data_IF_841398699315
#
_entry.id   IF_841398699315
#
_cell.length_a   1.000
_cell.length_b   1.000
_cell.length_c   1.000
_cell.angle_alpha   90.00
_cell.angle_beta   90.00
_cell.angle_gamma   90.00
#
_symmetry.space_group_name_H-M   'P 1'
#
loop_
_entity.id
_entity.type
_entity.pdbx_description
1 polymer ?
#
# COMPACT_ATOMS: atom_id res chain seq x y z
N UNK A 1 8.11 -41.28 34.31
CA UNK A 1 8.60 -40.72 33.13
C UNK A 1 8.11 -41.29 32.17
N UNK A 2 7.13 -40.58 31.20
CA UNK A 2 6.79 -41.02 30.00
C UNK A 2 8.09 -41.30 29.45
N UNK A 3 8.52 -42.73 28.94
CA UNK A 3 9.64 -43.44 27.77
C UNK A 3 8.58 -43.18 26.73
N UNK A 4 9.11 -41.67 26.14
CA UNK A 4 8.03 -41.75 24.45
C UNK A 4 9.41 -42.04 23.51
N UNK A 5 9.41 -42.93 22.79
CA UNK A 5 10.18 -43.30 21.47
C UNK A 5 10.98 -42.33 21.07
N UNK A 6 11.92 -42.21 20.82
CA UNK A 6 12.92 -40.95 20.27
C UNK A 6 12.98 -40.85 18.44
N UNK A 7 12.01 -41.28 17.94
CA UNK A 7 11.52 -41.94 16.68
C UNK A 7 10.32 -40.78 16.20
N UNK A 8 9.75 -40.84 17.36
CA UNK A 8 7.97 -40.37 17.79
C UNK A 8 8.34 -38.68 17.73
N UNK A 9 9.53 -38.46 18.39
CA UNK A 9 10.22 -37.26 19.16
C UNK A 9 10.60 -36.65 17.61
N UNK A 10 11.46 -37.42 16.87
CA UNK A 10 12.16 -36.83 15.52
C UNK A 10 11.09 -36.71 14.20
N UNK A 11 10.32 -37.53 14.70
CA UNK A 11 9.54 -37.29 13.17
C UNK A 11 8.46 -37.21 13.11
N UNK A 12 7.51 -36.81 14.30
CA UNK A 12 6.31 -36.11 14.39
C UNK A 12 6.21 -35.36 15.17
N UNK A 13 6.49 -35.00 16.50
CA UNK A 13 6.72 -34.12 17.21
C UNK A 13 7.21 -32.56 16.84
N UNK A 14 8.53 -32.94 16.85
CA UNK A 14 9.24 -32.05 16.42
C UNK A 14 8.89 -30.95 14.93
N UNK A 15 8.54 -32.23 14.16
CA UNK A 15 8.20 -30.95 13.04
C UNK A 15 6.94 -30.59 13.02
N UNK A 16 5.82 -31.22 14.06
CA UNK A 16 4.61 -30.44 14.06
C UNK A 16 4.64 -29.16 15.15
N UNK A 17 5.82 -29.04 16.28
CA UNK A 17 6.21 -28.20 16.91
C UNK A 17 6.80 -26.93 15.56
N UNK A 18 7.43 -27.48 15.31
CA UNK A 18 8.43 -25.96 14.09
C UNK A 18 7.32 -25.86 13.14
N UNK A 19 6.54 -26.29 12.37
CA UNK A 19 5.49 -26.53 11.96
C UNK A 19 4.43 -25.34 12.27
N UNK A 20 4.11 -25.20 13.73
CA UNK A 20 2.69 -24.58 14.28
C UNK A 20 3.69 -23.37 14.53
N UNK A 21 4.58 -23.33 14.73
CA UNK A 21 5.53 -22.09 15.48
C UNK A 21 5.36 -21.24 13.78
N UNK A 22 5.63 -21.95 12.86
CA UNK A 22 5.92 -20.93 11.33
C UNK A 22 4.45 -20.49 10.58
N UNK A 23 3.35 -21.75 11.09
CA UNK A 23 1.97 -21.49 11.25
C UNK A 23 1.82 -20.11 11.69
N UNK A 24 1.90 -20.48 13.02
CA UNK A 24 1.23 -19.12 14.16
C UNK A 24 1.96 -17.53 13.42
N UNK A 25 3.37 -17.45 12.79
CA UNK A 25 3.59 -16.38 12.33
C UNK A 25 3.27 -16.03 11.14
N UNK A 26 2.60 -17.33 10.08
CA UNK A 26 2.40 -16.81 8.80
C UNK A 26 0.32 -16.30 9.13
N UNK A 27 -0.25 -17.08 10.06
CA UNK A 27 -1.54 -16.45 10.50
C UNK A 27 -1.30 -15.24 10.81
N UNK A 28 -0.61 -14.54 12.23
CA UNK A 28 -0.24 -13.41 12.46
C UNK A 28 0.27 -12.53 11.25
N UNK A 29 0.74 -12.73 10.22
CA UNK A 29 1.12 -11.80 8.80
C UNK A 29 -0.47 -11.98 8.35
N UNK A 30 -0.74 -12.61 7.96
CA UNK A 30 -2.36 -12.90 7.48
C UNK A 30 -3.54 -12.12 8.13
N UNK A 31 -3.26 -11.83 9.45
CA UNK A 31 -4.41 -11.34 10.21
C UNK A 31 -4.43 -9.65 10.55
N UNK A 32 -2.98 -9.49 10.69
CA UNK A 32 -2.41 -8.33 10.94
C UNK A 32 -2.23 -7.34 9.69
N UNK A 33 -2.67 -7.99 8.27
CA UNK A 33 -1.93 -7.28 7.08
C UNK A 33 -2.56 -5.71 7.39
N UNK A 34 -3.68 -5.88 7.34
CA UNK A 34 -4.90 -4.54 7.26
C UNK A 34 -4.34 -3.10 8.11
N UNK A 35 -3.33 -3.36 9.17
CA UNK A 35 -3.00 -2.67 10.21
C UNK A 35 -1.34 -1.62 9.80
N UNK A 36 -0.83 -2.69 9.49
CA UNK A 36 0.73 -2.38 9.33
C UNK A 36 1.82 -3.07 8.90
N UNK A 37 1.67 -3.78 7.13
CA UNK A 37 2.59 -3.64 6.38
C UNK A 37 2.28 -3.63 5.09
N UNK A 38 2.67 -2.03 5.06
CA UNK A 38 2.36 -1.37 3.91
C UNK A 38 3.87 -2.13 2.43
N UNK A 39 4.61 -2.45 2.88
CA UNK A 39 5.93 -2.57 2.19
C UNK A 39 6.56 -4.06 2.17
N UNK A 40 5.59 -4.97 2.81
CA UNK A 40 6.40 -6.51 2.89
C UNK A 40 5.64 -7.09 1.73
N UNK A 41 6.34 -7.67 0.95
CA UNK A 41 6.11 -8.49 -0.35
C UNK A 41 5.41 -9.80 0.48
N UNK A 42 3.95 -9.50 0.23
CA UNK A 42 3.06 -11.10 1.15
C UNK A 42 3.01 -12.14 0.05
N UNK A 43 2.94 -11.77 -1.00
CA UNK A 43 3.24 -13.07 -1.48
C UNK A 43 4.11 -14.15 -1.53
N UNK A 44 5.65 -13.46 -1.58
CA UNK A 44 6.98 -14.43 -1.31
C UNK A 44 6.85 -15.07 -0.19
N UNK A 45 6.35 -13.97 1.09
CA UNK A 45 6.20 -14.65 2.84
C UNK A 45 5.30 -15.56 2.55
N UNK A 46 4.09 -15.51 1.96
CA UNK A 46 3.16 -16.67 1.69
C UNK A 46 3.55 -17.95 0.77
N UNK A 47 4.68 -17.72 0.20
CA UNK A 47 5.12 -19.32 -0.97
C UNK A 47 5.78 -19.75 -0.03
N UNK A 48 6.84 -18.71 1.08
CA UNK A 48 8.00 -19.18 1.90
C UNK A 48 7.45 -20.42 2.96
N UNK A 49 6.28 -19.49 3.76
CA UNK A 49 6.16 -20.11 4.46
C UNK A 49 5.32 -21.03 4.46
N UNK A 50 4.64 -21.45 2.98
CA UNK A 50 3.64 -22.39 2.90
C UNK A 50 4.38 -24.32 3.05
N UNK A 51 5.29 -23.78 2.07
CA UNK A 51 5.87 -24.77 1.09
C UNK A 51 7.22 -24.95 2.43
N UNK A 52 7.60 -24.25 3.51
CA UNK A 52 8.41 -24.63 4.61
C UNK A 52 7.78 -25.04 5.35
N UNK A 53 6.16 -24.80 5.65
CA UNK A 53 5.69 -25.52 6.98
C UNK A 53 5.28 -26.96 6.19
N UNK A 54 5.21 -27.61 4.72
CA UNK A 54 4.62 -28.69 4.34
C UNK A 54 6.37 -29.33 3.92
N UNK A 55 7.35 -28.57 3.99
CA UNK A 55 8.71 -29.35 3.90
C UNK A 55 8.78 -30.21 4.88
N UNK A 56 8.32 -29.51 6.66
CA UNK A 56 8.62 -30.21 7.64
C UNK A 56 7.95 -31.07 8.27
N UNK A 57 6.12 -30.45 7.99
CA UNK A 57 5.69 -31.77 8.21
C UNK A 57 5.46 -33.01 7.24
N UNK A 58 6.15 -32.68 5.92
CA UNK A 58 6.24 -34.04 5.12
C UNK A 58 7.29 -35.12 5.65
N UNK A 59 8.04 -34.72 6.62
CA UNK A 59 8.95 -35.47 7.41
C UNK A 59 8.29 -36.98 7.95
N UNK A 60 6.68 -36.26 8.49
CA UNK A 60 6.28 -37.32 9.52
C UNK A 60 5.44 -37.89 8.64
N UNK A 61 5.25 -37.67 7.97
CA UNK A 61 3.99 -38.20 6.61
C UNK A 61 4.60 -39.45 6.08
N UNK A 62 6.13 -39.21 5.42
CA UNK A 62 7.23 -40.12 4.96
C UNK A 62 8.04 -41.09 5.50
N UNK A 63 7.28 -41.18 7.03
CA UNK A 63 8.18 -42.23 7.88
C UNK A 63 6.76 -43.26 8.21
N UNK A 64 5.26 -43.17 7.87
CA UNK A 64 4.63 -43.57 8.25
C UNK A 64 3.82 -44.21 7.17
N UNK A 65 4.50 -44.21 5.63
CA UNK A 65 4.08 -44.53 4.34
C UNK A 65 4.79 -45.87 3.85
N UNK A 66 3.86 -46.06 2.66
CA UNK A 66 4.28 -47.45 2.02
C UNK A 66 5.80 -46.49 1.09
N UNK A 67 6.96 -47.33 0.37
CA UNK A 67 8.22 -47.08 0.12
C UNK A 67 7.83 -45.90 -1.38
N UNK A 68 6.91 -46.46 -1.88
CA UNK A 68 6.83 -45.41 -3.01
C UNK A 68 5.97 -43.79 -2.66
N UNK A 69 4.81 -44.00 -2.14
CA UNK A 69 4.42 -42.73 -1.40
C UNK A 69 5.35 -42.06 -0.62
N UNK A 70 6.39 -42.66 0.55
CA UNK A 70 7.04 -42.26 0.78
C UNK A 70 8.41 -41.30 0.23
N UNK A 71 8.54 -41.75 -1.23
CA UNK A 71 9.54 -41.11 -1.69
C UNK A 71 8.66 -40.00 -2.64
N UNK A 72 7.58 -40.29 -3.00
CA UNK A 72 6.91 -39.32 -3.42
C UNK A 72 6.58 -38.35 -2.87
N UNK A 73 6.32 -38.18 -1.12
CA UNK A 73 6.21 -36.89 -0.42
C UNK A 73 7.64 -36.44 -0.39
N UNK A 74 9.19 -37.17 -0.32
CA UNK A 74 9.98 -36.55 -0.07
C UNK A 74 10.67 -35.48 -1.65
N UNK A 75 10.22 -36.36 -2.64
CA UNK A 75 10.28 -35.54 -3.99
C UNK A 75 9.78 -34.11 -3.85
N UNK A 76 8.59 -34.12 -3.76
CA UNK A 76 7.18 -33.22 -4.33
C UNK A 76 7.43 -32.26 -3.11
N UNK A 77 7.84 -32.47 -1.57
CA UNK A 77 8.03 -31.51 -0.77
C UNK A 77 9.60 -30.72 -0.83
N UNK A 78 10.71 -31.57 -1.37
CA UNK A 78 12.20 -30.91 -1.59
C UNK A 78 11.54 -29.80 -2.78
N UNK A 79 10.71 -30.21 -3.88
CA UNK A 79 10.64 -29.68 -5.27
C UNK A 79 9.70 -28.33 -4.92
N UNK A 80 8.47 -28.56 -3.87
CA UNK A 80 8.38 -27.53 -3.50
C UNK A 80 8.54 -26.18 -2.75
N UNK A 81 9.73 -26.66 -1.77
CA UNK A 81 10.52 -25.87 -0.74
C UNK A 81 11.84 -25.35 -1.66
N UNK A 82 12.36 -26.16 -2.10
CA UNK A 82 13.73 -25.41 -2.69
C UNK A 82 13.33 -24.89 -4.13
N UNK A 83 12.31 -25.40 -4.78
CA UNK A 83 11.84 -24.80 -6.26
C UNK A 83 10.79 -23.54 -5.83
N UNK A 84 10.39 -22.89 -4.54
CA UNK A 84 9.43 -22.37 -4.54
C UNK A 84 10.33 -21.51 -3.34
N UNK A 85 9.82 -22.18 -2.02
CA UNK A 85 10.20 -21.90 -1.02
C UNK A 85 11.47 -20.73 -0.63
N UNK A 86 12.71 -21.49 -1.23
CA UNK A 86 14.00 -21.14 -1.21
C UNK A 86 14.04 -19.68 -1.98
N UNK A 87 13.49 -19.40 -3.25
CA UNK A 87 13.79 -18.56 -4.12
C UNK A 87 12.94 -17.52 -3.81
N UNK A 88 12.19 -17.56 -3.34
CA UNK A 88 10.42 -16.74 -2.67
C UNK A 88 11.36 -15.83 -1.28
N UNK A 89 11.90 -16.53 -0.19
CA UNK A 89 13.00 -15.76 0.47
C UNK A 89 13.99 -15.59 -0.02
N UNK A 90 14.65 -15.58 -1.10
CA UNK A 90 15.33 -14.39 -1.16
C UNK A 90 15.18 -13.35 -2.05
N UNK A 91 14.15 -13.34 -2.54
CA UNK A 91 13.48 -12.34 -3.66
C UNK A 91 12.66 -11.05 -2.59
N UNK A 92 12.01 -12.15 -1.05
CA UNK A 92 11.67 -11.31 0.12
C UNK A 92 12.58 -10.45 0.93
N UNK A 93 14.01 -10.96 1.11
CA UNK A 93 14.83 -10.22 1.26
C UNK A 93 15.60 -9.26 0.56
N UNK A 94 15.82 -9.68 -1.11
CA UNK A 94 15.69 -8.01 -1.69
C UNK A 94 14.89 -7.01 -1.90
N UNK A 95 13.73 -7.76 -1.69
CA UNK A 95 12.65 -6.73 -1.25
C UNK A 95 12.88 -5.46 0.06
N UNK A 96 13.02 -6.15 1.17
CA UNK A 96 12.91 -5.64 2.54
C UNK A 96 14.17 -4.50 2.40
N UNK A 97 15.16 -5.17 1.65
CA UNK A 97 16.31 -3.89 1.88
C UNK A 97 16.03 -3.07 0.43
N UNK A 98 14.81 -2.72 -0.15
CA UNK A 98 14.49 -1.63 -1.06
C UNK A 98 15.00 -2.64 -2.18
N UNK A 99 15.45 -3.44 -2.85
CA UNK A 99 15.64 -3.40 -4.14
C UNK A 99 14.78 -3.77 -4.74
N UNK A 100 14.45 -3.45 -6.10
CA UNK A 100 13.21 -3.76 -6.90
C UNK A 100 14.00 -4.49 -8.12
N UNK A 101 13.41 -5.26 -8.40
CA UNK A 101 13.57 -6.41 -9.84
C UNK A 101 12.84 -6.08 -10.77
N UNK A 102 12.73 -6.69 -11.98
CA UNK A 102 12.15 -7.34 -12.83
C UNK A 102 11.35 -8.38 -12.86
N UNK A 103 10.25 -8.39 -13.63
CA UNK A 103 9.53 -9.56 -13.54
C UNK A 103 10.41 -10.65 -14.07
N UNK A 104 11.20 -10.61 -14.91
CA UNK A 104 12.16 -11.79 -15.96
C UNK A 104 13.08 -11.76 -14.80
N UNK A 105 13.66 -11.21 -14.10
CA UNK A 105 14.63 -11.79 -12.76
C UNK A 105 13.79 -12.79 -11.55
N UNK A 106 12.78 -12.22 -11.35
CA UNK A 106 11.66 -13.03 -10.44
C UNK A 106 11.71 -14.52 -11.35
N UNK A 107 11.28 -14.53 -12.26
CA UNK A 107 11.30 -15.61 -13.30
C UNK A 107 12.40 -16.59 -13.58
N UNK A 108 13.43 -15.81 -14.07
CA UNK A 108 14.68 -16.42 -13.67
C UNK A 108 15.19 -17.39 -12.72
N UNK A 109 15.14 -16.84 -11.53
CA UNK A 109 15.21 -17.32 -10.35
C UNK A 109 14.37 -18.89 -9.96
N UNK A 110 13.00 -18.72 -10.21
CA UNK A 110 11.92 -19.63 -10.08
C UNK A 110 12.65 -21.00 -10.57
N UNK A 111 12.73 -20.49 -12.41
CA UNK A 111 13.10 -21.28 -13.41
C UNK A 111 14.17 -22.36 -12.81
N UNK A 112 15.85 -21.42 -12.72
CA UNK A 112 16.58 -22.01 -11.98
C UNK A 112 16.65 -23.13 -10.93
N UNK A 113 15.83 -22.44 -10.06
CA UNK A 113 15.70 -22.91 -8.74
C UNK A 113 14.96 -24.72 -9.23
N UNK A 114 14.15 -24.43 -9.72
CA UNK A 114 13.03 -25.70 -10.48
C UNK A 114 14.10 -26.73 -11.50
N UNK A 115 14.59 -25.44 -11.70
CA UNK A 115 16.11 -26.85 -13.24
C UNK A 115 16.70 -27.76 -11.91
N UNK A 116 17.64 -26.84 -10.56
CA UNK A 116 17.69 -27.66 -9.82
C UNK A 116 17.10 -28.66 -9.12
N UNK A 117 16.18 -28.60 -9.02
CA UNK A 117 15.58 -29.39 -8.03
C UNK A 117 15.18 -30.69 -9.07
N UNK A 118 14.86 -30.63 -9.82
CA UNK A 118 14.70 -31.59 -11.38
C UNK A 118 15.82 -32.52 -10.82
N UNK A 119 17.14 -31.76 -11.63
CA UNK A 119 18.57 -32.86 -11.45
C UNK A 119 18.21 -34.08 -9.58
N UNK A 120 17.96 -32.69 -8.47
CA UNK A 120 17.92 -33.49 -7.53
C UNK A 120 16.93 -34.70 -7.40
N UNK A 121 15.55 -34.57 -7.60
CA UNK A 121 14.82 -35.86 -7.87
C UNK A 121 15.39 -36.61 -8.84
N UNK A 122 16.07 -36.09 -9.79
CA UNK A 122 16.35 -37.74 -10.91
C UNK A 122 17.34 -38.16 -10.58
N UNK A 123 18.44 -37.19 -9.90
CA UNK A 123 19.41 -38.04 -9.36
C UNK A 123 19.40 -38.84 -8.02
N UNK A 124 18.05 -38.22 -7.06
CA UNK A 124 17.86 -39.33 -6.16
C UNK A 124 17.36 -40.45 -6.62
N UNK A 125 15.88 -39.99 -7.30
CA UNK A 125 15.56 -41.74 -7.64
C UNK A 125 16.25 -42.66 -8.12
N UNK A 126 17.32 -42.43 -8.98
CA UNK A 126 18.79 -43.19 -9.60
C UNK A 126 19.30 -43.62 -8.46
N UNK A 127 19.94 -43.11 -7.77
CA UNK A 127 20.24 -43.76 -6.38
C UNK A 127 19.40 -44.31 -5.52
N UNK A 128 18.23 -44.51 -5.43
CA UNK A 128 17.14 -44.40 -4.34
C UNK A 128 16.66 -45.97 -4.70
N UNK A 129 15.44 -45.94 -5.96
CA UNK A 129 14.36 -46.51 -6.05
C UNK A 129 14.35 -46.37 -7.53
N UNK A 130 14.67 -45.73 -8.35
CA UNK A 130 14.59 -45.90 -9.78
C UNK A 130 12.73 -46.45 -10.25
N UNK A 131 11.99 -45.76 -9.56
CA UNK A 131 10.70 -45.77 -8.98
C UNK A 131 10.26 -44.86 -10.17
N UNK A 132 10.40 -43.38 -10.95
CA UNK A 132 10.34 -42.84 -11.87
C UNK A 132 10.56 -42.94 -13.01
N UNK A 133 12.39 -43.16 -12.72
CA UNK A 133 13.37 -43.03 -13.96
C UNK A 133 13.64 -44.10 -14.70
N UNK A 134 13.30 -44.51 -15.76
CA UNK A 134 13.61 -45.49 -16.56
C UNK A 134 15.33 -45.64 -16.29
N UNK A 135 15.95 -47.23 -16.76
CA UNK A 135 17.26 -47.35 -16.28
C UNK A 135 18.37 -46.97 -17.47
N UNK A 136 18.06 -45.95 -18.29
CA UNK A 136 18.47 -45.34 -19.00
C UNK A 136 19.03 -44.15 -18.18
N UNK A 137 18.29 -43.24 -17.72
CA UNK A 137 19.14 -41.90 -17.20
C UNK A 137 19.49 -41.86 -15.70
N UNK A 138 19.12 -43.63 -15.11
CA UNK A 138 19.95 -44.03 -13.43
C UNK A 138 21.43 -43.78 -14.35
N UNK A 139 21.83 -44.60 -15.36
CA UNK A 139 23.58 -44.39 -15.67
C UNK A 139 23.73 -43.33 -15.57
N UNK A 140 23.22 -42.29 -16.27
CA UNK A 140 24.05 -40.96 -16.69
C UNK A 140 23.92 -40.34 -15.61
N UNK A 141 22.88 -40.63 -13.97
CA UNK A 141 23.01 -39.51 -13.09
C UNK A 141 23.10 -40.08 -11.83
N UNK A 142 23.51 -41.61 -12.04
CA UNK A 142 23.40 -42.35 -10.69
C UNK A 142 25.54 -41.61 -10.10
N UNK A 143 26.16 -40.97 -10.84
CA UNK A 143 27.39 -40.39 -10.52
C UNK A 143 27.31 -39.26 -9.18
N UNK A 144 26.28 -38.26 -9.86
CA UNK A 144 25.89 -37.18 -9.08
C UNK A 144 24.93 -37.39 -7.88
N UNK A 145 25.78 -37.20 -6.83
CA UNK A 145 25.61 -37.18 -5.19
C UNK A 145 24.48 -35.98 -5.31
N UNK A 146 23.04 -36.81 -5.11
CA UNK A 146 21.96 -36.01 -5.10
C UNK A 146 21.76 -35.14 -3.75
N UNK A 147 22.40 -35.26 -2.61
CA UNK A 147 22.57 -34.62 -0.94
C UNK A 147 23.46 -33.66 -1.51
N UNK A 148 24.67 -33.25 -2.28
CA UNK A 148 25.57 -32.24 -3.10
C UNK A 148 24.55 -31.63 -3.88
N UNK A 149 23.88 -31.77 -4.56
CA UNK A 149 22.82 -30.83 -5.39
C UNK A 149 22.33 -30.07 -4.51
N UNK A 150 21.53 -30.89 -3.10
CA UNK A 150 20.78 -30.30 -2.78
C UNK A 150 21.48 -28.60 -1.60
N UNK A 151 23.05 -29.40 -1.40
CA UNK A 151 23.82 -28.69 -0.64
C UNK A 151 23.97 -27.14 -1.72
N UNK A 152 24.38 -27.60 -2.99
CA UNK A 152 24.66 -26.21 -3.77
C UNK A 152 22.94 -25.65 -3.92
N UNK A 153 22.20 -26.32 -3.97
CA UNK A 153 20.81 -25.27 -3.95
C UNK A 153 20.34 -24.51 -2.57
N UNK A 154 20.61 -24.80 -1.98
CA UNK A 154 20.96 -24.03 -0.44
C UNK A 154 22.05 -22.99 -0.25
N UNK A 155 23.15 -23.34 -0.94
CA UNK A 155 24.39 -22.55 -0.53
C UNK A 155 23.86 -21.18 -1.75
N UNK A 156 23.38 -21.46 -2.83
CA UNK A 156 23.72 -20.40 -4.37
C UNK A 156 22.37 -19.77 -3.93
N UNK A 157 21.15 -20.19 -3.30
CA UNK A 157 19.98 -19.42 -3.50
C UNK A 157 19.88 -18.62 -2.02
N UNK A 158 20.07 -19.43 -0.61
CA UNK A 158 19.88 -18.69 0.42
C UNK A 158 20.77 -18.62 1.45
N UNK A 159 21.73 -19.19 1.54
CA UNK A 159 23.29 -19.07 2.37
C UNK A 159 24.38 -17.78 1.95
N UNK A 160 24.67 -17.67 0.57
CA UNK A 160 25.80 -16.34 0.34
C UNK A 160 24.65 -15.38 -0.03
N UNK A 161 23.44 -15.32 -0.34
CA UNK A 161 23.08 -14.04 -0.88
C UNK A 161 22.31 -13.80 0.80
N UNK A 162 21.81 -14.49 1.42
CA UNK A 162 21.77 -14.32 2.98
C UNK A 162 22.79 -13.45 3.90
N UNK A 163 24.30 -14.05 3.63
CA UNK A 163 25.05 -13.75 4.30
C UNK A 163 26.22 -12.42 3.40
N UNK A 164 25.99 -12.13 2.20
CA UNK A 164 25.97 -10.57 1.72
C UNK A 164 25.03 -9.71 2.34
N UNK A 165 23.90 -10.24 2.24
CA UNK A 165 23.13 -9.26 2.94
C UNK A 165 22.86 -8.63 4.23
N UNK A 166 23.54 -9.82 5.37
CA UNK A 166 23.32 -9.76 6.72
C UNK A 166 24.80 -8.85 7.18
N UNK A 167 25.77 -9.07 5.83
CA UNK A 167 27.23 -8.06 5.67
C UNK A 167 27.31 -6.94 5.75
N UNK A 168 26.22 -6.59 4.54
CA UNK A 168 26.48 -5.31 4.21
C UNK A 168 24.82 -4.36 5.31
N UNK A 169 23.80 -4.79 5.73
CA UNK A 169 23.39 -4.73 6.63
C UNK A 169 24.18 -4.15 8.36
N UNK A 170 24.89 -4.95 8.41
CA UNK A 170 25.43 -4.76 9.81
C UNK A 170 26.39 -3.39 9.42
N UNK A 171 27.10 -3.62 8.23
CA UNK A 171 28.01 -2.18 8.12
C UNK A 171 26.71 -1.15 8.49
N UNK A 172 25.67 -0.89 8.14
CA UNK A 172 24.86 0.00 8.10
C UNK A 172 24.43 1.05 9.42
N UNK A 173 24.71 0.36 10.39
CA UNK A 173 23.61 0.00 11.30
C UNK A 173 22.01 0.85 11.22
N UNK A 174 22.01 0.49 10.18
CA UNK A 174 20.36 0.69 10.48
C UNK A 174 19.25 0.03 10.09
N UNK A 175 18.27 0.05 10.56
CA UNK A 175 17.13 -1.31 10.73
C UNK A 175 17.54 -2.31 11.58
N UNK A 176 17.16 -1.90 12.41
CA UNK A 176 17.57 -3.47 13.70
C UNK A 176 16.91 -4.19 13.08
N UNK A 177 15.56 -4.21 12.95
CA UNK A 177 14.50 -5.25 12.87
C UNK A 177 14.88 -6.25 11.59
N UNK A 178 15.74 -5.47 10.11
CA UNK A 178 15.86 -5.78 8.78
C UNK A 178 17.07 -7.40 9.75
N UNK A 179 17.54 -7.08 10.25
CA UNK A 179 19.06 -7.44 10.87
C UNK A 179 18.65 -8.87 11.76
N UNK A 180 17.50 -8.95 12.61
CA UNK A 180 17.25 -10.39 13.31
C UNK A 180 16.66 -11.08 12.07
N UNK A 181 15.41 -10.47 11.31
CA UNK A 181 14.92 -11.12 10.22
C UNK A 181 15.61 -11.91 8.97
N UNK A 182 17.14 -11.10 9.21
CA UNK A 182 18.02 -12.00 7.99
C UNK A 182 18.81 -13.09 8.61
N UNK A 183 19.30 -12.69 10.26
CA UNK A 183 20.12 -13.45 10.79
C UNK A 183 19.29 -14.89 11.15
N UNK A 184 18.03 -14.66 11.27
CA UNK A 184 17.29 -15.79 11.38
C UNK A 184 17.07 -16.74 10.54
N UNK A 185 16.80 -16.30 9.39
CA UNK A 185 17.18 -16.66 8.07
C UNK A 185 18.27 -17.52 7.54
N UNK A 186 19.23 -16.67 8.00
CA UNK A 186 20.73 -17.44 7.40
C UNK A 186 21.17 -18.71 8.45
N UNK A 187 20.56 -18.40 9.84
CA UNK A 187 20.66 -19.30 10.80
C UNK A 187 20.23 -21.09 10.41
N UNK A 188 18.94 -20.88 9.78
CA UNK A 188 18.20 -21.66 9.74
C UNK A 188 19.20 -22.49 8.36
N UNK A 189 19.51 -21.29 6.89
CA UNK A 189 19.99 -22.13 5.88
C UNK A 189 21.91 -22.90 6.47
N UNK A 190 22.34 -22.11 7.49
CA UNK A 190 23.42 -22.90 7.92
C UNK A 190 23.73 -24.00 8.88
N UNK A 191 22.06 -24.29 9.30
CA UNK A 191 21.76 -25.42 10.48
C UNK A 191 21.31 -26.46 8.98
N UNK A 192 20.92 -25.97 8.56
CA UNK A 192 20.26 -27.07 7.22
C UNK A 192 21.52 -27.44 6.42
N UNK A 193 22.50 -26.63 5.58
CA UNK A 193 23.89 -27.16 5.42
C UNK A 193 24.74 -28.13 6.33
N UNK A 194 25.11 -27.95 7.69
CA UNK A 194 25.19 -28.81 8.35
C UNK A 194 24.46 -29.69 8.74
N UNK A 195 23.11 -30.00 8.52
CA UNK A 195 22.50 -31.26 8.80
C UNK A 195 22.51 -31.86 7.48
N UNK A 196 22.84 -31.56 6.91
CA UNK A 196 22.78 -32.26 5.45
C UNK A 196 23.41 -33.72 5.47
N UNK A 197 25.16 -33.51 5.52
CA UNK A 197 26.01 -34.32 5.19
C UNK A 197 25.93 -35.00 6.42
N UNK A 198 25.21 -34.42 7.63
CA UNK A 198 25.33 -35.57 8.78
C UNK A 198 24.20 -36.28 8.92
N UNK A 199 23.33 -36.49 8.67
CA UNK A 199 22.26 -36.49 8.72
C UNK A 199 20.78 -36.36 9.78
N UNK A 200 21.83 -35.53 10.76
CA UNK A 200 21.47 -34.84 11.61
C UNK A 200 19.88 -33.79 11.09
N UNK A 201 18.87 -34.43 11.14
CA UNK A 201 17.03 -33.65 10.50
C UNK A 201 16.75 -32.72 11.91
N UNK A 202 17.04 -33.40 13.33
CA UNK A 202 17.02 -31.95 14.54
C UNK A 202 17.48 -30.83 14.20
N UNK A 203 18.71 -31.11 13.45
CA UNK A 203 19.22 -29.21 13.19
C UNK A 203 17.95 -28.28 12.87
N UNK A 204 17.41 -29.36 11.37
CA UNK A 204 16.65 -27.86 10.87
C UNK A 204 15.59 -28.03 11.43
N UNK A 205 14.78 -28.94 12.26
CA UNK A 205 13.80 -28.04 13.75
C UNK A 205 14.30 -27.01 14.38
N UNK A 206 15.39 -27.31 14.95
CA UNK A 206 16.28 -26.21 15.55
C UNK A 206 16.10 -24.98 15.03
N UNK A 207 16.52 -24.98 13.42
CA UNK A 207 17.06 -23.86 12.88
C UNK A 207 16.02 -23.20 12.43
N UNK A 208 14.60 -24.11 12.06
CA UNK A 208 13.21 -23.51 11.80
C UNK A 208 12.68 -22.53 13.18
N UNK A 209 12.38 -23.03 14.46
CA UNK A 209 12.66 -22.81 15.57
C UNK A 209 13.27 -21.08 15.96
N UNK A 210 14.65 -21.09 15.74
CA UNK A 210 15.12 -19.53 15.68
C UNK A 210 14.79 -18.80 14.30
N UNK A 211 14.37 -19.35 13.03
CA UNK A 211 13.57 -18.72 12.65
C UNK A 211 12.29 -18.11 12.81
N UNK A 212 11.59 -18.62 13.21
CA UNK A 212 9.95 -18.51 13.64
C UNK A 212 10.17 -17.60 14.46
N UNK A 213 10.60 -17.88 15.78
CA UNK A 213 11.49 -16.41 16.55
C UNK A 213 11.96 -15.59 16.64
N UNK A 214 12.86 -15.73 15.52
CA UNK A 214 13.34 -14.31 14.97
C UNK A 214 12.34 -13.34 14.37
N UNK A 215 11.72 -13.76 13.27
CA UNK A 215 10.57 -13.30 12.69
C UNK A 215 9.61 -13.01 13.25
N UNK A 216 9.22 -13.38 14.51
CA UNK A 216 8.34 -12.77 14.90
C UNK A 216 8.40 -11.81 15.71
N UNK A 217 9.57 -12.28 16.71
CA UNK A 217 10.26 -10.68 17.31
C UNK A 217 10.55 -9.54 16.22
N UNK A 218 11.24 -9.82 14.73
CA UNK A 218 10.97 -8.57 14.48
C UNK A 218 9.72 -7.61 13.81
N UNK A 219 8.92 -8.15 13.40
CA UNK A 219 7.96 -8.08 13.20
C UNK A 219 7.13 -7.53 14.52
N UNK A 220 7.01 -7.96 15.91
CA UNK A 220 6.55 -7.44 17.00
C UNK A 220 7.19 -5.89 16.79
N UNK A 221 8.64 -6.01 17.07
CA UNK A 221 9.32 -5.08 17.32
C UNK A 221 8.97 -3.48 15.88
N UNK A 222 9.11 -3.47 14.78
CA UNK A 222 8.43 -3.12 13.93
C UNK A 222 6.81 -2.74 14.00
N UNK A 223 6.38 -3.63 14.83
CA UNK A 223 4.48 -2.95 15.24
C UNK A 223 4.86 -1.70 16.09
N UNK A 224 5.89 -2.05 16.95
CA UNK A 224 6.04 -1.26 18.38
C UNK A 224 6.32 0.04 18.00
N UNK A 225 7.48 -0.07 16.98
CA UNK A 225 7.94 1.31 16.57
C UNK A 225 6.99 2.02 15.23
N UNK A 226 5.33 1.43 14.66
CA UNK A 226 4.36 1.89 14.07
C UNK A 226 3.78 2.58 15.14
N UNK A 227 3.22 2.26 15.89
CA UNK A 227 2.53 2.61 16.88
C UNK A 227 2.91 3.85 17.66
N UNK A 228 4.42 3.90 17.95
CA UNK A 228 4.46 5.01 18.69
C UNK A 228 4.88 5.97 17.60
N UNK A 229 5.30 5.64 16.32
CA UNK A 229 5.01 6.89 15.20
C UNK A 229 3.70 7.45 15.17
N UNK A 230 2.92 6.12 15.16
CA UNK A 230 1.51 7.36 14.60
C UNK A 230 0.57 8.22 16.20
N UNK A 231 1.13 7.65 17.70
CA UNK A 231 1.05 8.38 18.63
C UNK A 231 1.18 10.12 18.79
N UNK A 232 3.03 9.77 17.99
CA UNK A 232 4.09 10.72 17.69
C UNK A 232 3.43 11.73 16.65
N UNK A 233 2.89 11.21 15.45
CA UNK A 233 1.90 12.14 14.43
C UNK A 233 0.73 12.77 14.77
N UNK A 234 -0.20 12.02 15.74
CA UNK A 234 -1.43 12.40 16.23
C UNK A 234 -1.42 13.75 17.31
N UNK A 235 0.06 13.31 18.14
CA UNK A 235 0.30 14.67 19.20
C UNK A 235 1.31 15.54 18.27
N UNK A 236 1.57 15.68 17.21
CA UNK A 236 1.94 17.16 16.34
C UNK A 236 0.93 17.43 15.95
N UNK A 237 0.13 16.65 14.74
CA UNK A 237 -1.15 17.20 14.62
C UNK A 237 -2.61 17.69 15.52
N UNK A 238 -2.06 17.42 16.80
CA UNK A 238 -3.26 18.29 17.42
C UNK A 238 -2.24 19.44 18.22
N UNK A 239 -0.67 19.14 18.31
CA UNK A 239 -0.48 20.50 18.34
C UNK A 239 -0.87 21.71 17.36
N UNK A 240 0.14 21.26 15.97
CA UNK A 240 -0.66 22.22 14.85
C UNK A 240 -1.51 22.70 14.82
N UNK A 241 -3.23 21.99 15.03
CA UNK A 241 -4.17 22.08 15.19
C UNK A 241 -4.43 23.14 15.99
N UNK A 242 -4.61 22.95 17.49
CA UNK A 242 -3.93 23.97 18.14
C UNK A 242 -3.79 25.80 17.64
N UNK A 243 -1.75 25.28 17.61
CA UNK A 243 -1.54 26.55 16.75
C UNK A 243 -2.51 27.23 16.17
N UNK A 244 -2.85 26.48 14.91
CA UNK A 244 -3.34 27.22 13.90
C UNK A 244 -5.09 27.67 14.70
N UNK A 245 -5.71 27.34 15.60
CA UNK A 245 -6.70 27.78 16.14
C UNK A 245 -6.62 28.81 16.94
N UNK A 246 -5.28 28.98 17.36
CA UNK A 246 -4.91 29.96 18.05
C UNK A 246 -4.65 31.45 17.24
N UNK A 247 -3.98 30.76 15.85
CA UNK A 247 -3.84 31.67 14.85
C UNK A 247 -4.89 32.72 14.15
N UNK A 248 -6.42 31.72 14.29
CA UNK A 248 -6.88 32.21 13.90
C UNK A 248 -8.12 32.47 15.07
N UNK A 249 -8.19 32.25 15.81
CA UNK A 249 -8.73 33.14 16.88
C UNK A 249 -8.17 34.42 17.35
N UNK A 250 -6.81 34.70 16.90
CA UNK A 250 -5.85 36.05 16.56
C UNK A 250 -6.43 36.85 15.52
N UNK A 251 -6.83 36.12 14.25
CA UNK A 251 -6.95 37.02 13.21
C UNK A 251 -8.16 37.93 13.38
N UNK A 252 -9.60 36.08 13.90
CA UNK A 252 -10.89 36.66 14.11
C UNK A 252 -10.98 38.14 14.91
N UNK A 253 -9.79 38.19 16.35
CA UNK A 253 -9.67 39.00 17.24
C UNK A 253 -9.33 40.59 17.12
N UNK A 254 -8.12 40.49 16.06
CA UNK A 254 -7.58 41.60 15.59
C UNK A 254 -8.36 41.80 14.24
N UNK A 255 -9.56 41.48 13.86
CA UNK A 255 -10.51 42.04 12.54
C UNK A 255 -11.15 42.91 13.72
N UNK A 256 -10.74 44.22 14.37
CA UNK A 256 -11.60 45.53 14.79
C UNK A 256 -12.19 45.76 13.29
N UNK A 257 -13.33 46.07 14.01
CA UNK A 257 -14.66 47.21 13.53
C UNK A 257 -14.45 47.17 11.86
N UNK A 258 -15.46 47.07 11.07
CA UNK A 258 -15.44 46.76 9.63
C UNK A 258 -15.39 48.54 9.34
N UNK A 259 -13.93 48.68 8.66
CA UNK A 259 -13.73 50.14 8.07
C UNK A 259 -14.99 50.94 7.39
N UNK A 260 -14.83 52.27 7.32
CA UNK A 260 -16.34 52.73 7.04
C UNK A 260 -16.13 52.58 5.53
N UNK A 261 -15.23 51.92 5.26
CA UNK A 261 -15.19 51.72 3.72
C UNK A 261 -15.47 49.90 3.25
N UNK A 262 -15.51 49.50 4.09
CA UNK A 262 -16.16 48.05 4.31
C UNK A 262 -18.03 48.15 4.38
N UNK A 263 -18.33 48.91 4.85
CA UNK A 263 -19.49 49.32 5.87
C UNK A 263 -20.33 50.00 3.91
N UNK A 264 -19.98 50.48 3.59
CA UNK A 264 -20.25 51.40 2.77
C UNK A 264 -20.39 50.42 1.20
N UNK A 265 -19.45 49.33 0.95
CA UNK A 265 -19.66 48.28 0.14
C UNK A 265 -20.50 47.28 0.38
N UNK A 266 -20.41 47.04 1.68
CA UNK A 266 -21.84 46.03 2.11
C UNK A 266 -23.00 46.11 1.97
N UNK A 267 -23.18 47.78 2.43
CA UNK A 267 -24.98 48.35 1.97
C UNK A 267 -24.94 48.67 0.57
N UNK A 268 -23.64 49.06 -0.21
CA UNK A 268 -23.72 49.02 -1.61
C UNK A 268 -24.41 47.52 -2.26
N UNK A 269 -24.01 46.16 -2.10
CA UNK A 269 -24.32 44.80 -1.94
C UNK A 269 -25.81 45.00 -1.71
N UNK A 270 -25.99 45.37 -0.54
CA UNK A 270 -27.48 45.11 -0.14
C UNK A 270 -28.56 45.67 -1.14
N UNK A 271 -28.31 46.92 -1.32
CA UNK A 271 -28.73 47.85 -2.19
C UNK A 271 -28.99 47.15 -3.63
N UNK A 272 -27.84 47.03 -4.08
CA UNK A 272 -27.66 46.05 -5.29
C UNK A 272 -28.61 44.84 -5.85
N UNK A 273 -28.68 43.79 -4.46
CA UNK A 273 -29.72 42.33 -4.59
C UNK A 273 -31.01 43.16 -4.20
N UNK A 274 -31.29 44.54 -3.49
CA UNK A 274 -32.95 44.18 -3.59
C UNK A 274 -33.49 45.11 -4.60
N UNK A 275 -32.84 45.84 -5.50
CA UNK A 275 -33.46 46.64 -6.17
C UNK A 275 -32.91 45.78 -7.59
N UNK A 276 -32.31 44.72 -7.79
CA UNK A 276 -31.79 44.26 -8.96
C UNK A 276 -32.47 44.45 -10.32
N UNK A 277 -33.70 44.50 -10.52
CA UNK A 277 -34.77 44.05 -11.54
C UNK A 277 -34.87 45.59 -12.09
N UNK A 278 -34.59 46.61 -11.24
CA UNK A 278 -34.82 48.17 -11.57
C UNK A 278 -33.60 48.44 -12.12
N UNK A 279 -33.71 49.75 -13.31
CA UNK A 279 -32.51 50.58 -13.82
C UNK A 279 -31.71 51.33 -12.70
N UNK A 280 -30.77 51.09 -11.79
CA UNK A 280 -30.19 51.30 -11.04
C UNK A 280 -28.87 52.54 -11.21
N UNK A 281 -29.11 53.71 -10.95
CA UNK A 281 -27.90 54.59 -11.22
C UNK A 281 -26.62 54.80 -10.50
N UNK A 282 -25.45 54.57 -10.78
CA UNK A 282 -24.03 54.64 -9.54
C UNK A 282 -24.14 55.84 -9.10
N UNK A 283 -24.39 57.31 -9.20
CA UNK A 283 -25.46 58.14 -8.54
C UNK A 283 -26.38 57.86 -7.24
N UNK A 284 -27.44 56.96 -7.66
CA UNK A 284 -28.49 56.92 -6.30
C UNK A 284 -27.93 56.07 -5.61
N UNK A 285 -26.86 54.88 -5.66
CA UNK A 285 -26.24 53.86 -4.99
C UNK A 285 -25.06 54.96 -4.06
N UNK A 286 -24.69 56.05 -4.55
CA UNK A 286 -23.58 56.75 -3.69
C UNK A 286 -24.63 57.74 -2.88
N UNK A 287 -25.78 57.95 -2.98
CA UNK A 287 -26.66 58.93 -2.41
C UNK A 287 -26.83 58.38 -1.62
N UNK A 288 -27.25 56.99 -1.20
CA UNK A 288 -27.56 56.51 -0.56
C UNK A 288 -26.95 55.83 0.84
N UNK A 289 -25.78 55.69 0.32
CA UNK A 289 -24.40 55.74 1.07
C UNK A 289 -23.48 57.05 1.49
N UNK A 290 -24.41 58.07 1.16
CA UNK A 290 -23.87 59.34 1.52
C UNK A 290 -22.06 59.44 1.23
N UNK A 291 -21.77 58.82 -0.18
CA UNK A 291 -20.58 59.47 -0.67
C UNK A 291 -20.54 60.00 -1.97
N UNK A 292 -19.38 60.40 -2.60
CA UNK A 292 -19.61 60.86 -3.90
C UNK A 292 -19.04 59.14 -4.72
N UNK A 293 -19.86 59.62 -5.92
CA UNK A 293 -20.10 58.33 -7.32
C UNK A 293 -18.39 57.94 -6.90
N UNK A 294 -17.33 58.58 -7.17
CA UNK A 294 -15.98 58.44 -7.87
C UNK A 294 -15.56 57.59 -6.36
N UNK A 295 -15.66 57.60 -5.46
CA UNK A 295 -15.11 57.38 -4.12
C UNK A 295 -15.98 56.04 -3.91
N UNK A 296 -17.74 55.63 -4.46
CA UNK A 296 -17.74 54.34 -4.32
C UNK A 296 -17.75 53.63 -5.53
N UNK A 297 -17.78 53.62 -6.52
CA UNK A 297 -17.21 52.91 -7.56
C UNK A 297 -15.65 52.57 -7.50
N UNK A 298 -14.53 53.51 -6.64
CA UNK A 298 -13.29 52.94 -6.62
C UNK A 298 -12.94 51.84 -5.20
N UNK A 299 -14.14 51.92 -4.58
CA UNK A 299 -13.87 51.19 -3.18
C UNK A 299 -14.64 49.86 -3.57
N UNK A 300 -15.74 50.16 -4.74
CA UNK A 300 -16.89 48.73 -4.69
C UNK A 300 -15.52 47.97 -5.43
N UNK A 301 -14.82 48.67 -6.82
CA UNK A 301 -14.30 47.76 -7.65
C UNK A 301 -12.79 46.82 -6.56
N UNK A 302 -12.11 48.19 -6.06
CA UNK A 302 -11.11 47.42 -5.28
C UNK A 302 -11.52 46.15 -3.78
N UNK A 303 -12.62 46.28 -3.29
CA UNK A 303 -13.04 45.63 -2.54
C UNK A 303 -13.85 44.19 -3.24
N UNK A 304 -14.45 44.33 -4.10
CA UNK A 304 -14.88 43.53 -4.84
C UNK A 304 -14.52 42.52 -6.30
N UNK A 305 -13.26 43.41 -7.01
CA UNK A 305 -13.09 43.38 -7.93
C UNK A 305 -13.74 43.44 -9.36
N UNK A 306 -14.82 44.05 -8.76
CA UNK A 306 -15.76 44.44 -10.17
C UNK A 306 -16.26 45.27 -10.24
N UNK A 307 -16.92 45.92 -11.29
CA UNK A 307 -17.55 47.50 -11.01
C UNK A 307 -18.83 46.89 -11.11
N UNK A 308 -19.87 48.09 -10.41
CA UNK A 308 -20.90 47.80 -10.41
C UNK A 308 -21.92 47.84 -11.18
N UNK A 309 -21.48 48.03 -12.13
CA UNK A 309 -22.02 47.56 -13.80
C UNK A 309 -22.32 45.72 -14.21
N UNK A 310 -20.76 45.34 -13.64
CA UNK A 310 -20.57 44.01 -13.86
C UNK A 310 -21.34 43.12 -12.71
N UNK A 311 -21.11 43.43 -11.34
CA UNK A 311 -21.92 42.92 -10.31
C UNK A 311 -23.17 42.74 -10.10
N UNK A 312 -23.96 43.54 -10.73
CA UNK A 312 -25.38 43.60 -11.42
C UNK A 312 -25.64 43.13 -12.26
N UNK A 313 -24.76 42.78 -13.36
CA UNK A 313 -24.88 42.30 -14.20
C UNK A 313 -24.75 40.43 -13.99
N UNK A 314 -23.49 40.33 -13.44
CA UNK A 314 -24.08 38.45 -13.30
C UNK A 314 -24.95 38.22 -11.82
N UNK A 315 -25.20 39.52 -11.18
CA UNK A 315 -26.30 39.03 -9.97
C UNK A 315 -27.61 38.35 -10.92
N UNK A 316 -28.50 39.35 -11.58
CA UNK A 316 -29.02 39.54 -12.31
C UNK A 316 -28.80 37.94 -13.64
N UNK A 317 -27.94 37.63 -14.04
CA UNK A 317 -27.52 36.09 -15.24
C UNK A 317 -27.71 35.17 -13.53
N UNK A 318 -27.51 35.45 -12.30
CA UNK A 318 -27.62 34.45 -11.43
C UNK A 318 -29.17 34.33 -10.90
N UNK A 319 -29.88 34.96 -10.92
CA UNK A 319 -31.58 35.42 -11.09
C UNK A 319 -32.38 34.68 -11.87
N UNK A 320 -31.28 35.06 -13.29
CA UNK A 320 -32.05 34.15 -14.52
C UNK A 320 -32.15 32.97 -14.59
N UNK A 321 -31.08 32.59 -14.36
CA UNK A 321 -30.93 30.44 -14.08
C UNK A 321 -31.87 29.82 -13.36
N UNK A 322 -32.26 31.02 -12.46
CA UNK A 322 -33.53 30.19 -11.18
C UNK A 322 -34.94 30.33 -12.19
N UNK A 323 -35.22 31.58 -12.85
CA UNK A 323 -36.54 31.89 -13.89
C UNK A 323 -36.37 31.03 -14.76
N UNK A 324 -35.36 31.09 -15.75
CA UNK A 324 -35.59 30.00 -17.13
C UNK A 324 -35.94 28.86 -17.18
N UNK A 325 -36.25 28.05 -15.96
CA UNK A 325 -36.67 26.67 -16.11
C UNK A 325 -38.54 26.93 -15.98
N UNK A 326 -39.05 28.09 -15.38
CA UNK A 326 -40.28 28.07 -15.16
C UNK A 326 -40.77 29.17 -16.54
N UNK A 327 -40.29 29.63 -16.83
CA UNK A 327 -40.84 31.29 -17.96
C UNK A 327 -40.01 30.97 -19.13
N UNK A 328 -40.83 31.85 -20.01
CA UNK A 328 -39.79 31.75 -21.32
C UNK A 328 -38.72 33.04 -20.97
N UNK A 329 -37.72 33.05 -22.45
CA UNK A 329 -36.42 33.81 -22.34
C UNK A 329 -36.45 35.43 -22.31
N UNK A 330 -37.73 35.30 -23.07
CA UNK A 330 -38.08 37.21 -22.92
C UNK A 330 -38.37 37.76 -21.57
N UNK A 331 -39.46 36.81 -20.64
CA UNK A 331 -40.18 37.27 -19.90
C UNK A 331 -39.30 37.42 -18.59
N UNK A 332 -38.35 35.68 -18.32
CA UNK A 332 -37.16 35.90 -17.95
C UNK A 332 -36.11 37.36 -18.00
N UNK A 333 -35.86 37.52 -19.26
CA UNK A 333 -35.40 38.87 -19.38
C UNK A 333 -35.93 40.09 -18.65
N UNK A 334 -36.97 40.67 -18.74
CA UNK A 334 -37.94 41.66 -18.39
C UNK A 334 -37.49 41.44 -17.11
N UNK A 335 -37.64 40.48 -16.20
CA UNK A 335 -38.05 39.59 -14.89
C UNK A 335 -36.86 39.88 -14.20
N UNK A 336 -35.82 40.19 -14.57
CA UNK A 336 -34.56 40.54 -13.60
C UNK A 336 -33.77 41.58 -14.73
N UNK A 337 -34.64 42.72 -15.03
CA UNK A 337 -34.47 43.95 -15.15
C UNK A 337 -33.35 44.11 -16.25
N UNK A 338 -33.65 43.33 -17.80
CA UNK A 338 -33.20 43.57 -18.80
C UNK A 338 -34.09 44.06 -19.75
N UNK A 339 -33.90 45.49 -20.11
CA UNK A 339 -34.93 45.86 -20.91
C UNK A 339 -35.00 45.57 -22.58
N UNK A 340 -34.23 44.46 -22.87
CA UNK A 340 -34.11 43.52 -24.35
C UNK A 340 -33.90 42.64 -24.06
N UNK A 341 -34.88 41.49 -24.36
CA UNK A 341 -34.28 39.81 -24.42
C UNK A 341 -33.02 39.59 -25.56
N UNK A 342 -32.74 40.18 -26.60
CA UNK A 342 -31.71 39.54 -27.36
C UNK A 342 -30.42 39.98 -26.89
N UNK A 343 -30.43 41.27 -26.02
CA UNK A 343 -29.38 41.75 -25.55
C UNK A 343 -28.88 40.90 -23.97
N UNK A 344 -30.30 40.41 -23.43
CA UNK A 344 -29.94 39.78 -22.31
C UNK A 344 -29.59 38.40 -22.98
N UNK A 345 -29.97 37.73 -23.88
CA UNK A 345 -29.20 35.97 -24.42
C UNK A 345 -27.79 36.49 -25.05
N UNK A 346 -27.49 37.41 -25.30
CA UNK A 346 -25.67 38.12 -25.73
C UNK A 346 -25.07 38.01 -24.33
N UNK A 347 -25.67 38.83 -23.24
CA UNK A 347 -24.91 38.66 -21.78
C UNK A 347 -25.09 37.20 -21.22
N UNK A 348 -26.48 36.66 -21.24
CA UNK A 348 -26.14 35.15 -20.62
C UNK A 348 -25.04 34.16 -21.60
N UNK A 349 -24.88 34.20 -22.31
CA UNK A 349 -24.38 33.62 -23.39
C UNK A 349 -22.56 33.49 -23.04
N UNK A 350 -22.35 34.84 -23.11
CA UNK A 350 -20.81 35.81 -22.39
C UNK A 350 -20.29 35.03 -21.28
N UNK A 351 -21.56 34.80 -19.89
CA UNK A 351 -21.74 34.54 -19.12
C UNK A 351 -21.59 33.75 -17.88
N UNK A 352 -22.25 32.54 -18.87
CA UNK A 352 -21.95 31.36 -18.96
C UNK A 352 -21.35 30.60 -19.89
N UNK A 353 -21.43 30.60 -21.20
CA UNK A 353 -20.78 29.72 -22.13
C UNK A 353 -22.47 29.27 -22.88
N UNK A 354 -23.04 29.70 -22.40
CA UNK A 354 -24.49 28.30 -23.03
C UNK A 354 -25.49 29.50 -23.34
N UNK A 355 -26.05 29.45 -24.76
CA UNK A 355 -27.36 30.51 -24.84
C UNK A 355 -28.51 29.77 -23.86
N UNK A 356 -29.66 31.12 -23.72
CA UNK A 356 -30.51 30.91 -22.51
C UNK A 356 -31.42 29.41 -22.58
N UNK A 357 -31.63 28.88 -24.17
CA UNK A 357 -32.29 27.56 -24.68
C UNK A 357 -31.55 26.63 -24.42
N UNK A 358 -30.03 26.79 -24.79
CA UNK A 358 -29.24 25.35 -24.28
C UNK A 358 -29.00 25.45 -22.73
N UNK A 359 -29.08 26.26 -22.09
CA UNK A 359 -29.10 26.47 -20.09
C UNK A 359 -30.29 25.32 -20.36
N UNK A 360 -31.42 26.03 -20.57
CA UNK A 360 -32.58 25.07 -20.71
C UNK A 360 -32.84 23.68 -20.87
N UNK A 361 -32.15 23.11 -22.18
CA UNK A 361 -32.19 21.90 -22.49
C UNK A 361 -31.23 20.92 -21.68
N UNK A 362 -30.16 21.57 -21.04
CA UNK A 362 -29.30 21.06 -20.16
C UNK A 362 -29.70 20.51 -19.13
N UNK A 363 -30.69 21.07 -18.21
CA UNK A 363 -30.96 21.07 -17.15
C UNK A 363 -32.17 20.21 -16.97
N UNK A 364 -33.32 19.77 -18.43
CA UNK A 364 -34.21 18.16 -18.74
C UNK A 364 -34.03 17.50 -18.95
N UNK A 365 -32.50 17.21 -19.10
CA UNK A 365 -32.01 15.99 -19.67
C UNK A 365 -31.16 15.17 -18.02
#
# INVERSE_FOLDING_TARGET
MLNIPTNLVQYVLMPLISAQLLLLVLLYICFMRERIFVNLPLHHTIIFLVTFILFLLGKGLQSYTDLTSAYTILFLRTLLFFGFGIPSLLLLNFNLFGYRYKARVQLLLYTFSLLLCLIYVSSADASLSQIYFQAHWSKLLHHINYNNVLLVLTMVFSVIPLSYLTWRLALSHKHKTQLIFLLSSLSFAILFVVGLPTQKYWLYYIGSIITAGGWFYAVYQDIKAMKAHSENLEAKLAEQTSSNDVIKIRQLVNEESPTRAQQIVEQTIQSLTELYQHNIEAKQLADKVNVSESYLMRNFKKHTGKTIKQFLTEYRITQAKKLLPHNSVTDTAFAVGFNNSNYFSTVFKKTTGLSPQQYIEKQTT
#
